data_IF_676558560088
#
_entry.id   IF_676558560088
#
_cell.length_a   1.000
_cell.length_b   1.000
_cell.length_c   1.000
_cell.angle_alpha   90.00
_cell.angle_beta   90.00
_cell.angle_gamma   90.00
#
_symmetry.space_group_name_H-M   'P 1'
#
loop_
_entity.id
_entity.type
_entity.pdbx_description
1 polymer ?
#
# COMPACT_ATOMS: atom_id res chain seq x y z
N UNK A 1 -27.98 -34.50 28.02
CA UNK A 1 -26.35 -34.25 28.31
C UNK A 1 -25.61 -34.87 26.73
N UNK A 2 -24.69 -33.45 26.63
CA UNK A 2 -23.87 -33.79 24.98
C UNK A 2 -22.76 -34.71 26.03
N UNK A 3 -22.96 -36.11 25.14
CA UNK A 3 -21.93 -36.87 25.19
C UNK A 3 -20.90 -36.04 25.27
N UNK A 4 -19.36 -36.04 25.60
CA UNK A 4 -18.24 -35.30 25.38
C UNK A 4 -17.67 -36.68 24.10
N UNK A 5 -18.32 -36.03 22.91
CA UNK A 5 -17.40 -36.62 21.83
C UNK A 5 -16.11 -36.78 21.87
N UNK A 6 -15.24 -36.05 22.69
CA UNK A 6 -13.95 -36.24 22.89
C UNK A 6 -13.11 -37.55 23.44
N UNK A 7 -13.88 -38.00 23.47
CA UNK A 7 -13.36 -39.48 24.30
C UNK A 7 -13.18 -41.01 23.51
N UNK A 8 -14.04 -40.65 22.39
CA UNK A 8 -14.88 -41.60 21.04
C UNK A 8 -13.44 -41.47 20.21
N UNK A 9 -12.78 -43.02 20.52
CA UNK A 9 -11.73 -42.77 19.13
C UNK A 9 -12.04 -42.27 17.61
N UNK A 10 -11.97 -41.52 16.92
CA UNK A 10 -11.43 -40.90 15.19
C UNK A 10 -12.92 -42.42 14.39
N UNK A 11 -12.03 -43.26 14.55
CA UNK A 11 -13.36 -45.20 14.04
C UNK A 11 -14.79 -45.13 14.60
N UNK A 12 -14.42 -45.28 16.25
CA UNK A 12 -15.73 -45.32 16.90
C UNK A 12 -16.62 -44.59 16.83
N UNK A 13 -16.45 -43.23 16.11
CA UNK A 13 -17.45 -41.44 15.75
C UNK A 13 -18.03 -42.23 14.32
N UNK A 14 -16.76 -42.62 13.36
CA UNK A 14 -17.40 -43.32 12.19
C UNK A 14 -18.35 -43.88 12.28
N UNK A 15 -18.52 -45.04 12.58
CA UNK A 15 -19.48 -46.37 13.22
C UNK A 15 -20.78 -45.73 13.60
N UNK A 16 -20.67 -44.76 13.89
CA UNK A 16 -21.63 -43.58 14.92
C UNK A 16 -22.60 -43.29 13.54
N UNK A 17 -22.17 -43.28 12.66
CA UNK A 17 -22.96 -42.93 11.51
C UNK A 17 -22.12 -41.57 10.29
N UNK A 18 -21.28 -41.66 10.66
CA UNK A 18 -20.45 -41.53 8.96
C UNK A 18 -19.05 -42.29 8.72
N UNK A 19 -20.09 -43.20 7.85
CA UNK A 19 -19.64 -44.39 7.12
C UNK A 19 -18.34 -43.84 6.03
N UNK A 20 -18.40 -43.00 5.31
CA UNK A 20 -17.67 -42.55 4.44
C UNK A 20 -16.24 -41.45 5.08
N UNK A 21 -16.52 -41.59 6.72
CA UNK A 21 -15.20 -40.57 7.14
C UNK A 21 -15.08 -39.45 6.92
N UNK A 22 -15.73 -38.80 6.17
CA UNK A 22 -16.05 -37.41 5.24
C UNK A 22 -16.49 -36.12 6.36
N UNK A 23 -17.53 -36.38 7.35
CA UNK A 23 -17.63 -35.73 8.53
C UNK A 23 -17.75 -35.46 9.32
N UNK A 24 -18.34 -35.37 10.45
CA UNK A 24 -17.90 -34.60 11.56
C UNK A 24 -17.38 -35.92 12.72
N UNK A 25 -17.00 -37.01 11.90
CA UNK A 25 -16.25 -37.81 12.79
C UNK A 25 -14.57 -37.60 12.51
N UNK A 26 -14.31 -37.32 11.50
CA UNK A 26 -13.09 -36.99 10.86
C UNK A 26 -12.39 -35.90 11.41
N UNK A 27 -13.29 -34.82 12.42
CA UNK A 27 -13.10 -33.73 12.50
C UNK A 27 -12.17 -33.61 13.58
N UNK A 28 -11.07 -33.06 13.89
CA UNK A 28 -10.22 -32.94 14.75
C UNK A 28 -10.42 -31.19 15.54
N UNK A 29 -10.18 -31.43 16.70
CA UNK A 29 -10.23 -30.49 17.95
C UNK A 29 -9.61 -28.97 17.21
N UNK A 30 -8.70 -29.15 16.94
CA UNK A 30 -8.28 -28.19 16.27
C UNK A 30 -9.39 -27.70 15.08
N UNK A 31 -9.43 -28.66 13.99
CA UNK A 31 -10.53 -28.12 12.73
C UNK A 31 -12.13 -27.39 13.44
N UNK A 32 -12.43 -28.00 14.60
CA UNK A 32 -13.97 -27.39 15.11
C UNK A 32 -13.35 -25.59 15.89
N UNK A 33 -12.59 -25.74 15.99
CA UNK A 33 -11.74 -24.31 16.72
C UNK A 33 -11.56 -23.26 15.69
N UNK A 34 -10.91 -23.92 14.50
CA UNK A 34 -10.45 -22.89 13.44
C UNK A 34 -11.63 -21.35 13.03
N UNK A 35 -11.31 -20.68 13.13
CA UNK A 35 -12.09 -19.14 12.61
C UNK A 35 -11.71 -18.53 11.66
N UNK A 36 -12.31 -18.09 10.95
CA UNK A 36 -12.09 -16.60 9.75
C UNK A 36 -10.87 -16.10 10.59
N UNK A 37 -9.76 -15.51 9.55
CA UNK A 37 -8.74 -14.82 10.53
C UNK A 37 -9.06 -13.72 10.28
N UNK A 38 -10.46 -12.97 9.87
CA UNK A 38 -10.90 -11.70 9.89
C UNK A 38 -11.57 -11.63 11.04
N UNK A 39 -12.11 -12.49 11.96
CA UNK A 39 -12.62 -12.52 13.09
C UNK A 39 -12.66 -11.85 14.19
N UNK A 40 -10.68 -11.54 14.35
CA UNK A 40 -10.40 -10.80 15.26
C UNK A 40 -10.04 -9.34 14.62
N UNK A 41 -10.57 -8.82 13.73
CA UNK A 41 -10.67 -7.48 13.31
C UNK A 41 -11.69 -6.73 14.14
N UNK A 42 -10.98 -5.58 14.58
CA UNK A 42 -11.96 -4.63 15.50
C UNK A 42 -12.65 -3.65 14.23
N UNK A 43 -12.00 -3.69 13.43
CA UNK A 43 -12.44 -2.49 12.26
C UNK A 43 -12.57 -3.45 10.72
N UNK A 44 -13.14 -2.95 10.02
CA UNK A 44 -13.16 -3.12 8.20
C UNK A 44 -13.34 -1.61 7.50
N UNK A 45 -12.36 -1.37 6.94
CA UNK A 45 -12.28 -0.30 5.98
C UNK A 45 -12.73 -0.87 4.40
N UNK A 46 -13.64 0.12 3.39
CA UNK A 46 -13.13 -0.42 2.09
C UNK A 46 -11.91 0.86 1.48
N UNK A 47 -11.38 -0.14 1.14
CA UNK A 47 -10.09 0.42 -0.28
C UNK A 47 -9.94 0.08 -1.42
N UNK A 48 -9.24 0.77 -2.32
CA UNK A 48 -9.05 0.09 -3.94
C UNK A 48 -7.55 -0.71 -3.77
N UNK A 49 -8.03 -1.63 -4.74
CA UNK A 49 -6.41 -2.16 -5.35
C UNK A 49 -5.35 -1.57 -5.77
N UNK A 50 -4.56 -1.22 -5.16
CA UNK A 50 -3.59 0.17 -5.51
C UNK A 50 -2.15 -0.77 -6.87
N UNK A 51 -2.70 -1.14 -7.97
CA UNK A 51 -1.76 -2.03 -8.67
C UNK A 51 -1.83 -1.69 -10.15
N UNK A 52 -3.44 -1.93 -10.66
CA UNK A 52 -3.51 -1.99 -12.30
C UNK A 52 -4.69 -0.78 -12.14
N UNK A 53 -4.58 -0.28 -13.32
CA UNK A 53 -6.05 0.76 -13.64
C UNK A 53 -7.97 -0.04 -13.57
N UNK A 54 -8.08 -1.08 -12.99
CA UNK A 54 -9.25 -2.06 -12.81
C UNK A 54 -10.14 -1.29 -11.65
N UNK A 55 -9.18 -0.80 -10.88
CA UNK A 55 -9.97 -0.10 -9.60
C UNK A 55 -10.80 -1.31 -8.67
N UNK A 56 -10.24 -2.84 -8.71
CA UNK A 56 -10.90 -3.65 -7.98
C UNK A 56 -11.03 -3.31 -6.16
N UNK A 57 -12.34 -3.16 -5.92
CA UNK A 57 -12.28 -2.95 -4.40
C UNK A 57 -12.16 -4.18 -3.40
N UNK A 58 -11.78 -3.23 -2.40
CA UNK A 58 -11.20 -4.36 -1.30
C UNK A 58 -11.63 -3.63 0.16
N UNK A 59 -11.79 -4.99 0.92
CA UNK A 59 -12.43 -5.19 2.16
C UNK A 59 -10.77 -4.88 3.21
N UNK A 60 -10.47 -4.30 4.12
CA UNK A 60 -9.26 -4.00 4.52
C UNK A 60 -9.83 -4.13 6.04
N UNK A 61 -9.07 -5.35 6.91
CA UNK A 61 -9.57 -6.04 8.26
C UNK A 61 -8.06 -5.13 9.37
N UNK A 62 -8.54 -4.53 10.00
CA UNK A 62 -7.96 -4.01 11.29
C UNK A 62 -8.19 -4.57 12.59
N UNK A 63 -6.79 -4.52 13.40
CA UNK A 63 -7.46 -5.14 14.40
C UNK A 63 -5.83 -4.07 15.24
N UNK A 64 -6.12 -3.41 16.61
CA UNK A 64 -5.10 -2.73 17.22
C UNK A 64 -4.12 -1.56 16.35
N UNK A 65 -5.01 -1.05 15.11
CA UNK A 65 -4.26 -0.28 14.44
C UNK A 65 -3.10 -0.85 13.51
N UNK A 66 -3.58 -2.13 13.32
CA UNK A 66 -2.59 -2.87 12.59
C UNK A 66 -3.52 -3.48 11.18
N UNK A 67 -3.33 -3.52 10.09
CA UNK A 67 -3.98 -4.27 9.21
C UNK A 67 -3.56 -6.24 9.29
N UNK A 68 -4.56 -6.71 9.38
CA UNK A 68 -4.52 -8.50 10.14
C UNK A 68 -4.95 -9.29 8.94
N UNK A 69 -5.43 -8.44 7.70
CA UNK A 69 -6.08 -9.21 6.51
C UNK A 69 -6.89 -8.08 5.30
N UNK A 70 -6.60 -8.58 3.79
CA UNK A 70 -7.08 -7.97 2.37
C UNK A 70 -7.69 -8.75 2.25
N UNK A 71 -8.66 -8.55 1.54
CA UNK A 71 -9.90 -9.19 0.67
C UNK A 71 -10.13 -8.55 -0.11
N UNK A 72 -10.96 -9.26 -0.93
CA UNK A 72 -11.91 -8.68 -2.56
C UNK A 72 -13.09 -7.93 -1.61
N UNK A 73 -13.65 -6.74 -2.14
CA UNK A 73 -15.41 -6.25 -1.55
C UNK A 73 -15.91 -7.49 -2.38
N UNK A 74 -17.37 -7.89 -2.09
CA UNK A 74 -18.01 -8.10 -2.49
C UNK A 74 -18.83 -7.07 -2.82
N UNK A 75 -19.09 -6.11 -2.70
CA UNK A 75 -20.29 -5.05 -2.92
C UNK A 75 -19.60 -4.11 -4.75
N UNK A 76 -18.12 -4.47 -4.36
CA UNK A 76 -17.49 -4.19 -5.69
C UNK A 76 -18.30 -4.43 -6.51
N UNK A 77 -18.91 -3.13 -7.73
CA UNK A 77 -19.75 -3.14 -8.97
C UNK A 77 -18.31 -4.17 -10.03
N UNK A 78 -17.26 -3.68 -9.89
CA UNK A 78 -16.16 -4.06 -10.90
C UNK A 78 -15.66 -5.29 -10.94
N UNK A 79 -15.56 -6.05 -9.42
CA UNK A 79 -14.66 -6.86 -9.14
C UNK A 79 -15.32 -8.16 -8.65
N UNK A 80 -16.36 -7.99 -7.46
CA UNK A 80 -17.65 -8.93 -6.85
C UNK A 80 -16.69 -9.40 -6.10
N UNK A 81 -16.01 -9.20 -5.48
CA UNK A 81 -14.78 -9.45 -4.45
C UNK A 81 -13.83 -10.23 -5.15
N UNK A 82 -13.53 -10.25 -6.39
CA UNK A 82 -12.52 -10.98 -7.48
C UNK A 82 -11.42 -10.51 -7.22
N UNK A 83 -10.31 -10.46 -6.55
CA UNK A 83 -9.36 -10.01 -6.64
C UNK A 83 -7.69 -11.14 -7.32
N UNK A 84 -6.96 -10.32 -8.40
CA UNK A 84 -5.84 -11.55 -9.47
C UNK A 84 -5.12 -11.19 -8.20
N UNK A 85 -3.82 -12.28 -7.94
CA UNK A 85 -3.05 -12.76 -7.19
C UNK A 85 -2.07 -11.59 -6.91
N UNK A 86 -1.94 -10.10 -7.19
CA UNK A 86 -1.31 -8.81 -6.59
C UNK A 86 -2.24 -8.28 -5.78
N UNK A 87 -3.34 -8.06 -5.88
CA UNK A 87 -4.74 -7.77 -5.45
C UNK A 87 -4.58 -8.33 -4.05
N UNK A 88 -4.67 -9.75 -4.10
CA UNK A 88 -4.82 -11.12 -2.84
C UNK A 88 -3.53 -10.68 -1.92
N UNK A 89 -2.31 -10.26 -2.70
CA UNK A 89 -0.83 -10.66 -2.08
C UNK A 89 -0.96 -8.55 -1.05
N UNK A 90 -2.11 -8.04 -1.75
CA UNK A 90 -1.62 -6.36 -1.02
C UNK A 90 -1.48 -6.47 0.46
N UNK A 91 -2.02 -7.56 1.45
CA UNK A 91 -1.62 -7.03 2.75
C UNK A 91 -0.46 -7.18 2.84
N UNK A 92 0.62 -8.52 2.20
CA UNK A 92 2.17 -8.54 2.19
C UNK A 92 2.43 -7.26 1.89
N UNK A 93 2.45 -6.75 0.88
CA UNK A 93 2.34 -5.31 0.83
C UNK A 93 2.74 -4.36 1.90
N UNK A 94 1.85 -4.04 2.67
CA UNK A 94 1.51 -3.38 3.93
C UNK A 94 2.39 -3.61 4.92
N UNK A 95 2.51 -4.99 5.40
CA UNK A 95 3.32 -5.52 6.25
C UNK A 95 4.02 -5.98 5.88
N UNK A 96 5.14 -5.47 4.92
CA UNK A 96 6.59 -6.32 4.18
C UNK A 96 7.33 -6.07 5.48
N UNK A 97 8.26 -7.05 5.71
CA UNK A 97 9.78 -6.59 6.67
C UNK A 97 10.77 -5.96 5.96
N UNK A 98 10.59 -5.82 4.66
CA UNK A 98 11.24 -5.04 3.78
C UNK A 98 10.88 -3.18 3.90
N UNK A 99 9.85 -2.78 4.63
CA UNK A 99 9.53 -1.41 4.26
C UNK A 99 10.33 -0.44 4.59
N UNK A 100 10.80 0.33 4.12
CA UNK A 100 11.67 1.28 5.05
C UNK A 100 10.83 2.08 6.21
N UNK A 101 10.77 2.91 6.91
CA UNK A 101 10.71 3.42 7.65
C UNK A 101 10.98 4.85 8.43
N UNK A 102 12.69 4.62 8.17
CA UNK A 102 13.58 5.98 8.21
C UNK A 102 13.81 6.51 7.42
N UNK A 103 14.17 7.74 7.03
CA UNK A 103 15.31 8.43 6.21
C UNK A 103 16.04 7.79 5.85
N UNK A 104 16.71 7.77 4.76
CA UNK A 104 17.88 7.17 4.70
C UNK A 104 18.38 8.56 3.53
N UNK A 105 19.81 8.74 4.23
CA UNK A 105 20.96 9.71 3.71
C UNK A 105 22.05 9.12 3.08
N UNK A 106 22.22 9.37 1.76
CA UNK A 106 23.60 9.30 1.01
C UNK A 106 24.27 10.51 0.66
N UNK A 107 25.42 10.81 1.95
CA UNK A 107 26.59 11.85 1.20
C UNK A 107 27.16 12.16 0.06
N UNK A 108 27.82 13.07 -0.74
CA UNK A 108 28.42 13.31 -1.59
C UNK A 108 29.21 12.42 -1.93
N UNK A 109 29.89 11.31 -2.35
CA UNK A 109 30.93 10.73 -3.03
C UNK A 109 30.93 9.63 -1.84
N UNK A 110 29.78 9.37 -0.95
CA UNK A 110 29.97 8.09 0.24
C UNK A 110 29.07 6.79 -0.27
N UNK A 111 30.05 5.55 0.06
CA UNK A 111 28.99 4.49 0.05
C UNK A 111 27.66 3.93 0.68
N UNK A 112 28.09 3.76 1.88
CA UNK A 112 27.01 4.20 2.92
C UNK A 112 25.46 4.87 2.98
N UNK A 113 24.83 4.16 3.59
CA UNK A 113 23.43 4.88 4.18
C UNK A 113 23.55 5.59 5.40
N UNK A 114 23.04 6.74 5.63
CA UNK A 114 23.07 7.08 7.14
C UNK A 114 21.62 7.55 7.29
N UNK A 115 20.97 7.53 8.49
CA UNK A 115 19.89 7.50 9.14
C UNK A 115 19.49 9.79 9.32
N UNK A 116 18.67 10.31 9.10
CA UNK A 116 18.01 11.50 9.35
C UNK A 116 16.65 11.55 9.77
N UNK A 117 16.70 12.14 10.93
CA UNK A 117 15.03 12.95 10.68
C UNK A 117 14.22 13.25 10.09
N UNK A 118 13.12 13.31 10.27
CA UNK A 118 12.37 13.69 8.97
C UNK A 118 12.42 15.13 8.85
N UNK A 119 12.27 15.54 9.93
CA UNK A 119 12.45 17.32 9.74
C UNK A 119 13.77 17.95 9.18
N UNK A 120 14.99 17.47 9.61
CA UNK A 120 15.84 17.71 8.66
C UNK A 120 16.73 17.11 7.11
N UNK A 121 15.89 15.76 7.01
CA UNK A 121 15.71 15.73 5.66
C UNK A 121 14.78 16.86 4.78
N UNK A 122 14.05 17.09 5.51
CA UNK A 122 12.25 17.89 4.77
C UNK A 122 13.64 19.13 4.48
N UNK A 123 14.28 20.17 5.59
CA UNK A 123 14.43 21.17 5.50
C UNK A 123 16.17 21.23 4.52
N UNK A 124 16.82 20.00 4.53
CA UNK A 124 17.93 19.74 3.63
C UNK A 124 17.79 19.94 2.19
N UNK A 125 16.30 18.96 1.71
CA UNK A 125 15.50 18.94 0.23
C UNK A 125 15.24 20.54 0.13
N UNK A 126 14.12 21.64 0.97
CA UNK A 126 13.47 22.72 0.94
C UNK A 126 14.95 23.31 0.62
N UNK A 127 16.10 23.61 1.38
CA UNK A 127 17.18 24.43 0.70
C UNK A 127 18.02 24.33 -0.40
N UNK A 128 17.69 22.93 -1.00
CA UNK A 128 18.26 22.59 -2.18
C UNK A 128 17.46 22.64 -3.28
N UNK A 129 16.30 22.98 -2.99
CA UNK A 129 14.82 22.97 -4.03
C UNK A 129 15.34 25.16 -4.24
N UNK A 130 15.25 25.06 -3.30
CA UNK A 130 15.13 26.45 -3.45
C UNK A 130 16.27 27.33 -3.59
N UNK A 131 17.78 26.47 -3.48
CA UNK A 131 18.73 27.20 -4.27
C UNK A 131 18.82 27.19 -5.67
N UNK A 132 18.62 25.73 -6.24
CA UNK A 132 18.44 24.94 -7.44
C UNK A 132 17.13 25.95 -8.46
N UNK A 133 16.04 26.68 -7.65
CA UNK A 133 15.79 27.37 -8.21
C UNK A 133 15.62 28.90 -8.33
N UNK A 134 16.71 29.56 -7.62
CA UNK A 134 17.20 30.62 -7.87
C UNK A 134 18.35 30.73 -8.56
N UNK A 135 19.47 29.79 -9.16
CA UNK A 135 20.79 29.34 -9.45
C UNK A 135 20.07 29.27 -10.54
N UNK A 136 19.08 28.49 -11.56
CA UNK A 136 18.86 28.37 -12.53
C UNK A 136 17.06 29.11 -13.29
N UNK A 137 16.83 30.29 -12.36
CA UNK A 137 15.78 30.82 -13.06
C UNK A 137 15.84 31.82 -14.07
N UNK A 138 14.97 31.62 -14.95
CA UNK A 138 15.10 32.21 -16.07
C UNK A 138 13.85 33.47 -16.23
N UNK A 139 14.42 34.61 -15.80
CA UNK A 139 12.57 35.68 -15.91
C UNK A 139 12.31 35.86 -17.49
N UNK A 140 13.01 35.81 -18.48
CA UNK A 140 12.86 36.31 -19.55
C UNK A 140 13.47 35.15 -20.56
N UNK A 141 12.80 35.17 -22.24
CA UNK A 141 13.61 35.09 -23.40
C UNK A 141 14.58 35.67 -23.55
N UNK A 142 15.60 35.32 -24.63
CA UNK A 142 16.20 36.07 -25.56
C UNK A 142 15.86 36.99 -26.08
N UNK A 143 14.54 37.05 -26.50
CA UNK A 143 13.64 37.97 -27.34
C UNK A 143 12.84 39.09 -26.30
N UNK A 144 13.08 38.95 -25.17
CA UNK A 144 12.50 39.60 -23.90
C UNK A 144 10.76 39.70 -23.23
N UNK A 145 10.38 38.18 -24.14
CA UNK A 145 8.97 37.92 -23.38
C UNK A 145 9.32 36.78 -22.15
N UNK A 146 8.40 37.02 -21.28
CA UNK A 146 8.43 36.57 -19.94
C UNK A 146 8.26 34.95 -19.86
N UNK A 147 8.90 34.31 -19.44
CA UNK A 147 9.52 33.05 -19.32
C UNK A 147 9.27 32.37 -17.58
N UNK A 148 9.85 33.10 -17.10
CA UNK A 148 9.73 32.51 -15.51
C UNK A 148 9.33 31.24 -15.08
N UNK A 149 10.63 30.69 -15.29
CA UNK A 149 11.01 29.39 -15.28
C UNK A 149 12.03 28.77 -14.32
N UNK A 150 12.19 27.42 -14.24
CA UNK A 150 13.71 26.97 -13.74
C UNK A 150 13.65 25.40 -14.27
N UNK A 151 15.22 25.14 -14.94
CA UNK A 151 15.71 23.74 -15.66
C UNK A 151 16.54 23.27 -14.23
N UNK A 152 16.66 23.72 -13.38
CA UNK A 152 17.23 23.29 -12.33
C UNK A 152 16.84 22.30 -11.86
N UNK A 153 15.70 21.77 -11.50
CA UNK A 153 15.28 20.37 -11.40
C UNK A 153 13.88 20.03 -11.77
N UNK A 154 13.63 18.46 -11.99
CA UNK A 154 12.69 17.95 -12.40
C UNK A 154 12.27 16.43 -11.53
N UNK A 155 10.68 16.47 -12.04
CA UNK A 155 9.92 15.90 -10.94
C UNK A 155 9.23 14.33 -12.18
N UNK A 156 9.26 13.37 -11.53
CA UNK A 156 8.70 12.09 -12.08
C UNK A 156 8.44 11.20 -10.85
N UNK A 157 6.83 11.27 -11.39
CA UNK A 157 6.35 10.64 -10.41
C UNK A 157 4.79 10.50 -10.88
N UNK A 158 3.85 9.76 -10.14
CA UNK A 158 2.67 10.32 -9.83
C UNK A 158 1.34 9.14 -9.91
N UNK A 159 1.29 8.20 -10.65
CA UNK A 159 0.37 6.91 -11.26
C UNK A 159 -0.30 6.53 -10.34
N UNK A 160 0.99 6.19 -9.00
CA UNK A 160 0.20 5.20 -7.96
C UNK A 160 -0.29 6.07 -6.48
N UNK A 161 -0.09 7.32 -7.26
CA UNK A 161 -0.43 8.20 -5.68
C UNK A 161 -1.90 8.47 -5.89
N UNK A 162 -2.80 9.36 -5.03
CA UNK A 162 -4.27 9.99 -4.80
C UNK A 162 -3.76 11.11 -5.71
N UNK A 163 -5.08 11.21 -6.33
CA UNK A 163 -5.52 12.40 -7.54
C UNK A 163 -5.26 13.55 -6.50
N UNK A 164 -5.71 13.97 -5.15
CA UNK A 164 -5.52 14.98 -4.77
C UNK A 164 -3.92 15.46 -4.12
N UNK A 165 -3.30 14.29 -4.05
CA UNK A 165 -1.51 14.40 -3.58
C UNK A 165 -1.40 14.64 -5.40
N UNK A 166 -1.45 13.84 -6.14
CA UNK A 166 -0.96 14.69 -7.79
C UNK A 166 -1.57 16.28 -8.13
N UNK A 167 -2.26 16.69 -7.55
CA UNK A 167 -3.46 17.79 -8.01
C UNK A 167 -2.02 18.55 -7.11
N UNK A 168 -1.76 18.70 -5.42
CA UNK A 168 -0.63 19.58 -5.32
C UNK A 168 0.85 19.42 -5.83
N UNK A 169 1.51 18.18 -6.09
CA UNK A 169 2.29 18.17 -6.29
C UNK A 169 2.34 18.79 -7.93
N UNK A 170 1.59 19.02 -8.67
CA UNK A 170 1.49 19.45 -9.61
C UNK A 170 1.45 21.19 -10.09
N UNK A 171 0.45 21.57 -8.44
CA UNK A 171 0.18 22.88 -8.29
C UNK A 171 2.24 23.40 -7.91
N UNK A 172 2.46 22.40 -7.02
CA UNK A 172 3.66 23.32 -6.01
C UNK A 172 4.73 23.19 -7.17
N UNK A 173 5.01 22.01 -8.05
CA UNK A 173 6.20 22.19 -9.16
C UNK A 173 6.08 23.54 -10.15
N UNK A 174 4.70 24.11 -10.62
CA UNK A 174 4.14 24.82 -11.79
C UNK A 174 4.45 25.93 -10.97
N UNK A 175 4.39 25.77 -9.42
CA UNK A 175 4.34 27.69 -8.95
C UNK A 175 5.71 27.92 -8.72
N UNK A 176 6.51 26.65 -8.33
CA UNK A 176 7.93 26.70 -8.70
C UNK A 176 8.44 27.11 -9.85
N UNK A 177 7.46 26.96 -10.65
CA UNK A 177 8.13 27.36 -12.23
C UNK A 177 9.20 26.16 -13.27
N UNK A 178 9.13 25.02 -12.29
CA UNK A 178 9.51 23.51 -13.33
C UNK A 178 8.97 23.53 -13.80
N UNK A 179 9.11 23.15 -15.34
CA UNK A 179 8.40 22.91 -16.60
C UNK A 179 8.71 21.27 -16.81
N UNK A 180 9.77 20.75 -16.54
CA UNK A 180 9.84 19.49 -16.57
C UNK A 180 9.41 18.39 -15.48
N UNK A 181 8.17 18.38 -14.96
CA UNK A 181 7.23 17.54 -14.66
C UNK A 181 6.29 16.57 -15.37
N UNK A 182 7.13 14.75 -15.10
CA UNK A 182 6.45 14.03 -16.11
C UNK A 182 5.79 12.36 -15.03
N UNK A 183 5.22 11.97 -15.45
CA UNK A 183 4.87 10.19 -15.02
C UNK A 183 4.97 9.58 -15.72
N UNK A 184 3.98 8.33 -15.19
CA UNK A 184 4.58 7.02 -15.88
C UNK A 184 3.53 6.85 -17.22
N UNK A 185 2.20 8.03 -17.37
CA UNK A 185 1.64 8.10 -18.62
C UNK A 185 2.28 8.53 -19.83
N UNK A 186 4.03 8.65 -19.77
CA UNK A 186 4.80 9.47 -20.93
C UNK A 186 5.43 8.02 -20.99
N UNK A 187 5.73 6.97 -20.50
CA UNK A 187 6.84 5.81 -20.48
C UNK A 187 5.53 4.79 -21.33
#
# INVERSE_FOLDING_TARGET
MPTNRRLIPPFARQLAGDRLGLGRAAQSVRSERLTARTRAADKVVQSICPYCAVGCGQKVYVKDEKVIQIEGDPDSPISRGRLCPKGSASERLVNSPTRETRVKYRRPGGTEWQSLSLEQATEMIADRVIRARAETWEEETEDGQPLKRTLGFHFLGGATLDTEENYLIKKFFTAAGAISIENQARI
#
